data_IF_481053118524
#
_entry.id   IF_481053118524
#
_cell.length_a   1.000
_cell.length_b   1.000
_cell.length_c   1.000
_cell.angle_alpha   90.00
_cell.angle_beta   90.00
_cell.angle_gamma   90.00
#
_symmetry.space_group_name_H-M   'P 1'
#
loop_
_entity.id
_entity.type
_entity.pdbx_description
1 polymer ?
#
# COMPACT_ATOMS: atom_id res chain seq x y z
N UNK A 1 14.77 -8.41 68.76
CA UNK A 1 14.73 -7.86 67.55
C UNK A 1 15.37 -7.51 66.16
N UNK A 2 15.20 -8.01 65.47
CA UNK A 2 15.70 -7.87 64.05
C UNK A 2 15.20 -7.41 63.10
N UNK A 3 16.06 -6.09 62.53
CA UNK A 3 15.72 -4.87 62.01
C UNK A 3 15.57 -5.30 60.58
N UNK A 4 14.23 -5.13 60.10
CA UNK A 4 14.06 -5.06 58.31
C UNK A 4 14.46 -3.68 57.59
N UNK A 5 15.11 -4.69 56.46
CA UNK A 5 15.84 -3.76 55.96
C UNK A 5 14.24 -3.87 54.56
N UNK A 6 13.97 -2.91 54.51
CA UNK A 6 12.86 -2.56 53.11
C UNK A 6 13.77 -2.21 52.18
N UNK A 7 13.94 -3.10 50.84
CA UNK A 7 14.53 -2.71 49.77
C UNK A 7 12.75 -1.99 49.25
N UNK A 8 13.66 -0.62 48.73
CA UNK A 8 12.00 0.28 47.91
C UNK A 8 11.40 -0.64 46.70
N UNK A 9 10.15 -0.62 46.57
CA UNK A 9 10.16 -1.38 45.17
C UNK A 9 10.52 -0.88 44.07
N UNK A 10 11.05 -1.44 42.92
CA UNK A 10 11.05 -0.74 42.24
C UNK A 10 10.12 -0.51 41.03
N UNK A 11 9.99 0.50 40.89
CA UNK A 11 9.02 0.83 39.53
C UNK A 11 9.15 -0.39 38.48
N UNK A 12 8.12 -1.17 38.04
CA UNK A 12 8.06 -1.93 37.23
C UNK A 12 8.38 -1.14 35.68
N UNK A 13 9.20 -1.85 35.00
CA UNK A 13 10.11 -1.13 34.19
C UNK A 13 8.54 -0.74 33.07
N UNK A 14 8.72 0.07 32.66
CA UNK A 14 7.71 0.48 31.35
C UNK A 14 7.46 -0.57 30.48
N UNK A 15 6.06 -1.13 30.50
CA UNK A 15 5.96 -1.87 29.91
C UNK A 15 5.87 -1.41 27.74
N UNK A 16 7.50 -1.72 27.72
CA UNK A 16 7.23 -1.19 26.19
C UNK A 16 6.65 -1.83 24.99
N UNK A 17 5.89 -0.62 24.73
CA UNK A 17 4.88 -1.44 23.01
C UNK A 17 5.80 -1.45 22.73
N UNK A 18 5.61 -1.99 21.30
CA UNK A 18 6.48 -2.94 20.31
C UNK A 18 7.51 -1.43 19.92
N UNK A 19 8.72 -1.94 19.03
CA UNK A 19 9.88 -0.90 19.06
C UNK A 19 9.06 -0.20 17.91
N UNK A 20 9.23 1.03 17.65
CA UNK A 20 9.07 1.99 17.00
C UNK A 20 9.99 1.60 15.32
N UNK A 21 9.44 1.42 14.19
CA UNK A 21 10.21 0.53 13.25
C UNK A 21 10.07 1.92 12.18
N UNK A 22 11.24 2.23 11.17
CA UNK A 22 11.75 2.97 10.31
C UNK A 22 12.15 2.89 9.04
N UNK A 23 11.90 3.63 7.75
CA UNK A 23 12.69 3.22 6.79
C UNK A 23 14.33 3.27 7.36
N UNK A 24 15.11 2.72 6.65
CA UNK A 24 16.25 1.71 7.00
C UNK A 24 16.49 1.06 8.27
N UNK A 25 15.68 0.55 9.33
CA UNK A 25 15.97 -0.27 10.10
C UNK A 25 15.64 -1.70 9.55
N UNK A 26 16.29 -2.39 10.16
CA UNK A 26 16.41 -3.80 10.24
C UNK A 26 16.08 -5.08 11.63
N UNK A 27 15.68 -5.99 11.30
CA UNK A 27 15.71 -7.17 12.48
C UNK A 27 14.36 -7.62 12.25
N UNK A 28 13.75 -8.72 13.70
CA UNK A 28 12.77 -8.92 14.06
C UNK A 28 11.29 -8.35 13.65
N UNK A 29 11.46 -7.14 14.20
CA UNK A 29 10.29 -5.80 14.25
C UNK A 29 9.83 -5.58 12.86
N UNK A 30 10.82 -5.42 11.95
CA UNK A 30 10.69 -5.33 10.76
C UNK A 30 9.95 -6.55 9.90
N UNK A 31 10.74 -7.71 9.96
CA UNK A 31 10.38 -8.74 9.76
C UNK A 31 8.41 -9.13 9.87
N UNK A 32 8.37 -9.02 11.39
CA UNK A 32 7.09 -9.32 11.73
C UNK A 32 5.78 -7.97 11.23
N UNK A 33 6.63 -6.46 10.55
CA UNK A 33 5.39 -5.78 10.15
C UNK A 33 5.50 -6.23 8.61
N UNK A 34 5.91 -6.77 8.32
CA UNK A 34 6.14 -7.17 7.02
C UNK A 34 5.23 -8.19 6.93
N UNK A 35 5.19 -9.04 7.96
CA UNK A 35 4.35 -10.57 7.85
C UNK A 35 2.84 -10.24 7.90
N UNK A 36 2.62 -9.15 9.05
CA UNK A 36 1.56 -8.51 8.78
C UNK A 36 0.78 -7.92 8.19
N UNK A 37 1.80 -6.85 7.24
CA UNK A 37 0.97 -6.48 5.81
C UNK A 37 0.51 -7.02 4.90
N UNK A 38 1.78 -8.00 4.82
CA UNK A 38 1.22 -9.27 4.23
C UNK A 38 0.07 -10.14 4.49
N UNK A 39 -0.20 -10.41 5.50
CA UNK A 39 -1.60 -11.10 6.17
C UNK A 39 -2.99 -10.24 5.89
N UNK A 40 -2.33 -8.94 5.89
CA UNK A 40 -4.04 -8.07 5.84
C UNK A 40 -3.58 -7.29 4.02
N UNK A 41 -2.91 -8.08 3.32
CA UNK A 41 -3.49 -8.09 1.62
C UNK A 41 -2.36 -6.51 1.01
N UNK A 42 -1.77 -6.03 1.93
CA UNK A 42 -0.52 -5.14 1.62
C UNK A 42 0.37 -5.66 1.10
N UNK A 43 1.17 -5.15 -0.02
CA UNK A 43 2.76 -5.86 -0.94
C UNK A 43 3.63 -4.90 -0.03
N UNK A 44 4.80 -5.76 1.39
CA UNK A 44 5.98 -4.89 1.47
C UNK A 44 6.88 -5.37 0.95
N UNK A 45 6.79 -6.28 -0.48
CA UNK A 45 8.26 -6.78 -1.36
C UNK A 45 8.23 -7.91 -0.27
N UNK A 46 9.75 -8.68 -0.27
CA UNK A 46 10.43 -9.77 0.11
C UNK A 46 9.65 -9.41 1.98
N UNK A 47 9.42 -10.47 2.88
CA UNK A 47 9.69 -10.70 4.11
C UNK A 47 11.34 -10.82 4.35
N UNK A 48 11.75 -10.20 4.28
CA UNK A 48 13.47 -10.10 4.81
C UNK A 48 14.13 -9.60 6.12
N UNK A 49 12.86 -8.77 6.58
CA UNK A 49 13.55 -7.75 8.08
C UNK A 49 14.39 -6.98 7.45
N UNK A 50 14.36 -6.27 6.18
CA UNK A 50 14.84 -4.87 5.85
C UNK A 50 13.90 -3.98 5.35
N UNK A 51 13.63 -3.05 6.20
CA UNK A 51 12.48 -1.88 6.09
C UNK A 51 13.38 -0.91 4.39
N UNK A 52 12.85 -1.44 3.66
CA UNK A 52 13.35 -0.95 2.06
C UNK A 52 12.03 -0.03 1.56
N UNK A 53 12.07 0.07 0.10
CA UNK A 53 10.74 1.32 -0.31
C UNK A 53 9.83 0.45 -0.90
N UNK A 54 9.99 -0.86 -0.47
CA UNK A 54 8.88 -1.72 -1.11
C UNK A 54 8.31 -2.30 0.46
N UNK A 55 8.58 -1.87 1.38
CA UNK A 55 7.87 -1.81 2.63
C UNK A 55 7.79 -0.85 3.21
N UNK A 56 8.00 0.40 2.67
CA UNK A 56 7.71 2.41 2.99
C UNK A 56 6.01 2.25 2.03
N UNK A 57 6.40 1.59 1.10
CA UNK A 57 4.88 1.82 0.00
C UNK A 57 3.58 0.82 0.82
N UNK A 58 3.81 -0.43 1.13
CA UNK A 58 2.93 -0.83 1.90
C UNK A 58 2.36 -0.08 3.00
N UNK A 59 3.29 0.68 3.69
CA UNK A 59 3.10 1.12 5.47
C UNK A 59 2.50 2.41 5.09
N UNK A 60 2.85 3.29 4.26
CA UNK A 60 2.06 4.79 3.62
C UNK A 60 1.17 3.81 3.05
N UNK A 61 0.49 3.09 2.61
CA UNK A 61 -0.72 2.54 1.86
C UNK A 61 -1.93 2.31 3.37
N UNK A 62 -0.61 1.25 3.79
CA UNK A 62 -1.88 0.98 5.61
C UNK A 62 -2.13 2.53 5.92
N UNK A 63 -0.86 2.96 6.67
CA UNK A 63 -1.54 4.17 6.88
C UNK A 63 -2.64 5.13 6.84
N UNK A 64 -2.53 5.65 5.18
CA UNK A 64 -3.68 6.36 4.44
C UNK A 64 -4.76 5.30 4.69
N UNK A 65 -5.09 3.97 5.11
CA UNK A 65 -6.52 3.03 4.93
C UNK A 65 -7.18 3.54 6.25
N UNK A 66 -5.51 3.80 7.27
CA UNK A 66 -5.97 3.83 9.10
C UNK A 66 -6.57 5.45 8.95
N UNK A 67 -6.23 6.15 8.02
CA UNK A 67 -6.38 7.66 8.29
C UNK A 67 -5.64 8.50 8.94
N UNK A 68 -4.23 7.53 9.07
CA UNK A 68 -3.41 8.60 9.77
C UNK A 68 -2.67 9.20 8.56
N UNK A 69 -1.46 10.39 9.17
CA UNK A 69 -0.10 10.55 8.05
C UNK A 69 0.49 9.31 7.55
N UNK A 70 0.78 9.36 6.44
CA UNK A 70 1.62 8.76 5.73
C UNK A 70 3.17 9.35 6.00
N UNK A 71 3.96 8.77 6.45
CA UNK A 71 5.07 9.32 7.36
C UNK A 71 5.87 8.14 6.73
N UNK A 72 5.65 6.60 7.23
CA UNK A 72 6.47 5.81 6.77
C UNK A 72 6.78 5.00 8.17
N UNK A 73 6.80 5.76 9.28
CA UNK A 73 6.74 5.35 10.68
C UNK A 73 5.55 4.45 11.18
N UNK A 74 6.26 3.92 11.89
CA UNK A 74 5.48 2.33 12.36
C UNK A 74 6.25 2.21 14.01
N UNK A 75 5.06 3.73 14.65
CA UNK A 75 4.95 3.66 16.33
C UNK A 75 4.57 3.04 17.29
N UNK A 76 3.98 2.98 18.46
CA UNK A 76 2.92 2.63 18.88
C UNK A 76 1.31 2.49 18.45
N UNK A 77 0.70 3.85 18.40
CA UNK A 77 -0.68 4.08 17.66
C UNK A 77 -0.47 2.59 16.10
N UNK A 78 0.49 3.15 15.14
CA UNK A 78 0.27 2.69 14.02
C UNK A 78 0.64 0.58 14.60
N UNK A 79 1.19 0.55 15.01
CA UNK A 79 1.47 -1.31 15.47
C UNK A 79 0.12 -1.19 16.17
N UNK A 80 -0.62 -0.66 17.03
CA UNK A 80 -2.19 -0.61 17.86
C UNK A 80 -3.23 -0.90 16.51
N UNK A 81 -3.14 -0.46 15.28
CA UNK A 81 -3.85 -0.48 14.46
C UNK A 81 -3.15 -1.33 13.60
N UNK A 82 -2.40 -1.88 13.27
CA UNK A 82 -2.06 -3.33 12.16
C UNK A 82 -2.69 -4.36 13.25
N UNK A 83 -3.03 -4.45 14.89
CA UNK A 83 -3.20 -5.30 15.15
C UNK A 83 -4.80 -5.12 14.52
N UNK A 84 -5.27 -4.15 15.04
CA UNK A 84 -6.95 -4.14 14.40
C UNK A 84 -7.16 -3.00 13.60
N UNK A 85 -7.20 -3.60 12.46
CA UNK A 85 -6.81 -2.40 10.81
C UNK A 85 -8.15 -2.25 10.71
N UNK A 86 -8.47 -0.63 10.48
CA UNK A 86 -9.94 -0.44 9.54
C UNK A 86 -9.49 -1.22 8.08
N UNK A 87 -10.81 -1.39 7.82
CA UNK A 87 -10.37 -1.38 6.28
C UNK A 87 -10.65 -0.98 5.32
N UNK A 88 -10.06 -1.03 3.76
CA UNK A 88 -10.42 0.35 2.75
C UNK A 88 -11.98 0.17 2.66
N UNK A 89 -12.45 1.71 2.46
CA UNK A 89 -13.62 1.91 2.17
C UNK A 89 -14.42 2.41 0.31
N UNK A 90 -14.53 1.33 -0.03
CA UNK A 90 -14.74 1.28 -1.53
C UNK A 90 -16.39 1.00 -2.00
N UNK A 91 -16.60 1.42 -2.58
CA UNK A 91 -18.17 1.81 -3.16
C UNK A 91 -18.45 0.86 -4.22
N UNK A 92 -18.28 -0.19 -5.29
CA UNK A 92 -18.11 -0.84 -5.84
C UNK A 92 -18.57 -2.39 -4.97
N UNK A 93 -19.46 -2.93 -6.00
CA UNK A 93 -20.16 -3.98 -5.42
C UNK A 93 -19.75 -5.67 -6.08
N UNK A 94 -19.27 -5.39 -7.26
CA UNK A 94 -18.65 -6.32 -7.89
C UNK A 94 -17.65 -6.67 -6.99
N UNK A 95 -17.74 -8.57 -7.21
CA UNK A 95 -16.76 -9.46 -6.55
C UNK A 95 -15.26 -9.56 -6.78
N UNK A 96 -15.04 -9.30 -8.57
CA UNK A 96 -13.95 -8.99 -8.72
C UNK A 96 -13.88 -7.24 -9.19
N UNK A 97 -12.93 -6.81 -9.06
CA UNK A 97 -12.79 -5.50 -9.48
C UNK A 97 -11.18 -4.75 -8.51
N UNK A 98 -10.96 -3.41 -9.90
CA UNK A 98 -10.28 -2.50 -8.95
C UNK A 98 -10.76 -1.67 -8.52
N UNK A 99 -10.49 -0.56 -7.79
CA UNK A 99 -10.88 0.64 -7.25
C UNK A 99 -9.90 1.58 -6.62
N UNK A 100 -9.50 2.66 -7.40
CA UNK A 100 -8.42 4.02 -7.54
C UNK A 100 -8.70 4.68 -6.63
N UNK A 101 -8.62 5.47 -5.60
CA UNK A 101 -9.07 6.29 -4.30
C UNK A 101 -8.31 7.26 -4.88
N UNK A 102 -8.42 8.37 -5.79
CA UNK A 102 -7.60 9.49 -6.24
C UNK A 102 -7.29 10.50 -4.99
N UNK A 103 -8.33 10.81 -3.74
CA UNK A 103 -7.61 11.72 -3.11
C UNK A 103 -6.91 11.02 -2.04
N UNK A 104 -6.95 9.77 -1.59
CA UNK A 104 -5.70 8.82 -0.79
C UNK A 104 -5.04 8.30 -1.48
N UNK A 105 -4.65 8.36 -2.69
CA UNK A 105 -3.67 7.69 -3.55
C UNK A 105 -3.80 6.21 -3.23
N UNK A 106 -4.65 5.59 -2.88
CA UNK A 106 -5.13 4.18 -3.16
C UNK A 106 -5.30 3.52 -3.99
N UNK A 107 -4.61 1.96 -4.24
CA UNK A 107 -5.55 1.42 -5.34
C UNK A 107 -5.71 -0.26 -4.31
N UNK A 108 -7.06 -0.68 -4.54
CA UNK A 108 -7.44 -2.13 -3.82
C UNK A 108 -8.17 -2.83 -4.89
N UNK A 109 -7.52 -4.14 -5.13
CA UNK A 109 -8.04 -4.86 -5.95
C UNK A 109 -9.05 -6.31 -5.02
N UNK A 110 -9.67 -6.30 -5.51
CA UNK A 110 -11.06 -7.56 -4.91
C UNK A 110 -11.30 -8.91 -5.77
N UNK A 111 -11.26 -9.68 -5.04
CA UNK A 111 -11.67 -11.18 -6.17
C UNK A 111 -12.75 -12.01 -4.82
N UNK A 112 -13.76 -12.45 -5.57
CA UNK A 112 -14.25 -13.34 -5.23
C UNK A 112 -15.38 -12.62 -4.09
N UNK A 113 -15.09 -10.91 -3.52
CA UNK A 113 -15.57 -10.38 -2.76
C UNK A 113 -14.53 -10.08 -1.70
N UNK A 114 -13.45 -10.33 -1.40
CA UNK A 114 -12.26 -10.13 -0.79
C UNK A 114 -11.13 -9.46 -1.10
N UNK A 115 -10.56 -8.31 -0.53
CA UNK A 115 -9.66 -7.45 -0.49
C UNK A 115 -8.41 -8.61 -0.94
N UNK A 116 -7.67 -8.79 -1.92
CA UNK A 116 -6.22 -9.44 -2.37
C UNK A 116 -5.04 -8.53 -2.45
N UNK A 117 -5.34 -6.91 -2.70
CA UNK A 117 -3.94 -6.27 -3.11
C UNK A 117 -4.84 -4.92 -2.40
N UNK A 118 -3.86 -4.30 -1.28
CA UNK A 118 -4.33 -2.83 -1.36
C UNK A 118 -2.67 -2.04 -1.59
N UNK A 119 -2.26 -1.32 -2.30
CA UNK A 119 -1.32 -0.93 -2.83
C UNK A 119 -1.48 0.88 -2.46
N UNK A 120 -0.33 1.35 -2.37
CA UNK A 120 -0.19 3.14 -2.48
C UNK A 120 0.01 3.52 -3.87
N UNK A 121 -0.29 4.53 -4.65
CA UNK A 121 -0.04 4.80 -6.27
C UNK A 121 0.25 5.98 -6.30
N UNK A 122 0.80 6.55 -7.13
CA UNK A 122 1.02 8.01 -7.82
C UNK A 122 -0.21 7.80 -9.04
N UNK A 123 -0.93 9.24 -8.97
CA UNK A 123 -1.87 9.34 -10.17
C UNK A 123 -1.63 10.76 -11.10
N UNK A 124 -2.64 11.23 -11.23
CA UNK A 124 -1.91 12.04 -12.45
C UNK A 124 -2.59 13.80 -11.99
N UNK A 125 -0.75 14.15 -11.62
CA UNK A 125 -0.68 15.82 -11.56
C UNK A 125 -1.75 16.85 -12.28
N UNK A 126 -1.72 17.79 -11.45
CA UNK A 126 -2.44 19.18 -11.92
C UNK A 126 -2.37 19.33 -14.12
N UNK A 127 -3.28 19.19 -14.28
CA UNK A 127 -2.99 19.12 -15.57
C UNK A 127 -2.64 18.15 -16.74
N UNK A 128 -2.90 16.98 -16.03
CA UNK A 128 -2.48 15.68 -16.36
C UNK A 128 -3.64 14.22 -15.70
N UNK A 129 -4.81 15.07 -14.88
CA UNK A 129 -5.75 14.35 -14.08
C UNK A 129 -5.77 13.01 -14.37
N UNK A 130 -5.87 12.09 -13.83
CA UNK A 130 -6.88 10.57 -14.18
C UNK A 130 -8.18 10.50 -14.42
N UNK A 131 -8.74 10.20 -14.92
CA UNK A 131 -9.96 10.31 -15.29
C UNK A 131 -10.84 9.21 -14.14
N UNK A 132 -11.73 9.90 -13.49
CA UNK A 132 -12.56 9.59 -12.53
C UNK A 132 -14.03 8.72 -13.84
N UNK A 133 -14.44 7.44 -13.35
CA UNK A 133 -15.61 7.34 -13.65
C UNK A 133 -15.45 5.34 -13.51
N UNK A 134 -16.30 4.61 -14.26
CA UNK A 134 -16.34 3.48 -14.56
C UNK A 134 -15.68 2.91 -15.55
N UNK A 135 -14.45 1.66 -15.51
CA UNK A 135 -14.25 1.76 -16.78
C UNK A 135 -13.57 -0.13 -16.70
N UNK A 136 -13.17 -0.47 -17.28
CA UNK A 136 -12.64 -2.59 -17.49
C UNK A 136 -11.25 -2.40 -17.64
N UNK A 137 -10.74 -3.54 -17.58
CA UNK A 137 -9.21 -3.88 -18.02
C UNK A 137 -9.21 -4.38 -19.48
N UNK A 138 -8.61 -3.59 -20.33
CA UNK A 138 -8.70 -3.90 -21.86
C UNK A 138 -7.92 -4.50 -22.73
N UNK A 139 -6.39 -4.37 -21.86
CA UNK A 139 -5.21 -4.63 -22.38
C UNK A 139 -4.08 -5.06 -21.49
N UNK A 140 -3.37 -5.67 -21.57
CA UNK A 140 -2.44 -5.96 -20.84
C UNK A 140 -1.30 -5.46 -21.78
N UNK A 141 0.45 -5.43 -21.00
CA UNK A 141 1.76 -5.72 -21.64
C UNK A 141 2.01 -6.14 -21.10
N UNK A 142 3.20 -7.54 -21.14
CA UNK A 142 4.28 -7.88 -20.67
C UNK A 142 5.42 -7.26 -20.48
N UNK A 143 6.09 -6.76 -19.37
CA UNK A 143 7.65 -5.91 -19.41
C UNK A 143 7.33 -5.16 -19.37
N UNK A 144 8.44 -4.14 -19.68
CA UNK A 144 8.30 -2.98 -20.35
C UNK A 144 7.55 -2.35 -21.90
N UNK A 145 6.59 -1.03 -21.47
CA UNK A 145 6.60 -0.53 -22.65
C UNK A 145 7.00 1.10 -22.66
N UNK A 146 6.89 1.51 -23.88
CA UNK A 146 7.63 2.52 -24.20
C UNK A 146 6.28 3.26 -24.83
N UNK A 147 6.33 4.36 -24.24
CA UNK A 147 4.99 5.25 -24.77
C UNK A 147 5.10 7.10 -24.87
N UNK A 148 4.33 7.75 -25.43
CA UNK A 148 4.88 8.79 -25.72
C UNK A 148 4.86 9.98 -24.40
N UNK A 149 4.38 9.14 -23.47
CA UNK A 149 4.99 10.48 -22.02
C UNK A 149 5.65 9.45 -21.06
N UNK A 150 6.52 8.44 -21.48
CA UNK A 150 7.31 7.34 -20.72
C UNK A 150 7.16 6.14 -20.59
N UNK A 151 7.93 5.65 -19.98
CA UNK A 151 8.26 3.95 -19.87
C UNK A 151 6.73 3.35 -18.78
N UNK A 152 6.65 2.17 -19.31
CA UNK A 152 5.48 1.78 -17.97
C UNK A 152 5.54 0.40 -17.81
N UNK A 153 6.27 -0.18 -16.80
CA UNK A 153 6.42 -1.59 -16.68
C UNK A 153 5.00 -2.12 -16.32
N UNK A 154 4.45 -3.11 -17.00
CA UNK A 154 3.83 -4.10 -16.91
C UNK A 154 2.22 -3.60 -16.72
N UNK A 155 2.02 -2.68 -17.73
CA UNK A 155 0.68 -1.97 -17.81
C UNK A 155 -0.31 -2.95 -18.06
N UNK A 156 -1.46 -2.52 -17.26
CA UNK A 156 -3.49 -2.66 -17.55
C UNK A 156 -3.55 -1.50 -17.77
N UNK A 157 -3.98 -1.62 -19.15
CA UNK A 157 -5.07 -0.31 -19.34
C UNK A 157 -6.40 -0.82 -19.16
N UNK A 158 -7.38 0.32 -18.84
CA UNK A 158 -8.22 0.27 -18.14
C UNK A 158 -9.16 1.71 -19.06
N UNK A 159 -9.03 2.39 -19.42
CA UNK A 159 -9.43 3.65 -20.16
C UNK A 159 -8.43 4.15 -21.12
N UNK A 160 -8.67 3.66 -22.53
CA UNK A 160 -7.70 4.29 -24.06
C UNK A 160 -6.22 4.53 -23.64
N UNK A 161 -5.52 5.18 -23.41
CA UNK A 161 -3.94 4.57 -22.88
C UNK A 161 -3.78 4.97 -21.56
N UNK A 162 -4.92 4.97 -20.47
CA UNK A 162 -4.44 4.83 -19.37
C UNK A 162 -4.27 3.77 -18.73
N UNK A 163 -3.82 3.51 -18.07
CA UNK A 163 -3.08 2.03 -17.46
C UNK A 163 -2.83 2.72 -15.79
N UNK A 164 -2.96 1.30 -14.85
CA UNK A 164 -2.26 1.02 -14.44
C UNK A 164 -0.60 0.44 -14.29
N UNK A 165 0.22 0.87 -14.00
CA UNK A 165 2.04 0.17 -14.39
C UNK A 165 2.66 0.54 -13.49
N UNK A 166 4.21 -0.30 -13.21
CA UNK A 166 4.73 0.14 -12.35
C UNK A 166 5.71 1.46 -12.75
N UNK A 167 6.17 2.18 -11.53
CA UNK A 167 7.07 2.92 -11.41
C UNK A 167 8.15 2.81 -10.67
N UNK A 168 9.24 3.51 -10.92
CA UNK A 168 10.24 3.78 -9.98
C UNK A 168 10.07 4.81 -9.38
N UNK A 169 9.16 5.88 -9.77
CA UNK A 169 8.75 6.88 -8.88
C UNK A 169 7.02 7.22 -8.67
N UNK A 170 6.80 6.55 -7.46
CA UNK A 170 5.46 6.67 -6.39
C UNK A 170 5.23 7.82 -5.59
N UNK A 171 5.80 8.69 -5.46
CA UNK A 171 5.63 9.75 -4.64
C UNK A 171 3.82 9.81 -3.76
N UNK A 172 3.88 10.52 -2.51
CA UNK A 172 2.42 10.84 -2.22
C UNK A 172 1.78 11.58 -2.35
N UNK A 173 2.10 12.62 -3.44
CA UNK A 173 1.39 13.26 -4.15
C UNK A 173 0.82 13.14 -5.76
N UNK A 174 -0.28 13.17 -6.35
CA UNK A 174 0.08 12.77 -7.91
C UNK A 174 0.83 13.62 -8.77
N UNK A 175 1.63 12.38 -9.19
CA UNK A 175 3.14 12.91 -10.00
C UNK A 175 2.86 12.34 -11.65
N UNK A 176 1.91 11.36 -12.13
CA UNK A 176 2.01 10.99 -13.38
C UNK A 176 1.19 12.00 -14.48
N UNK A 177 1.70 11.39 -15.80
CA UNK A 177 0.85 12.42 -17.19
C UNK A 177 -0.66 11.43 -17.12
N UNK A 178 -0.96 10.86 -16.14
CA UNK A 178 -2.80 10.88 -15.80
C UNK A 178 -2.75 9.28 -15.61
N UNK A 179 -1.94 8.28 -15.99
CA UNK A 179 -2.30 6.87 -15.71
C UNK A 179 -1.79 6.49 -13.90
N UNK A 180 -2.04 5.61 -13.48
CA UNK A 180 -2.43 5.22 -11.95
C UNK A 180 -0.71 4.09 -11.95
N UNK A 181 0.60 4.97 -11.70
CA UNK A 181 1.62 4.62 -11.15
C UNK A 181 1.56 3.58 -9.74
N UNK A 182 2.12 2.21 -9.80
CA UNK A 182 2.44 1.82 -8.83
C UNK A 182 3.64 1.12 -8.65
N UNK A 183 4.26 0.83 -7.50
CA UNK A 183 5.67 0.46 -7.05
C UNK A 183 5.65 -0.94 -7.87
N UNK A 184 7.12 -0.78 -8.38
CA UNK A 184 7.39 -2.04 -8.95
C UNK A 184 7.43 -3.14 -8.68
N UNK A 185 7.65 -3.32 -7.65
CA UNK A 185 7.06 -5.34 -7.28
C UNK A 185 5.73 -5.43 -6.69
N UNK A 186 4.85 -4.47 -6.61
CA UNK A 186 3.46 -4.69 -7.13
C UNK A 186 2.84 -4.87 -8.16
N UNK A 187 3.84 -4.20 -9.24
CA UNK A 187 3.09 -4.07 -10.72
C UNK A 187 3.57 -5.56 -11.17
N UNK A 188 4.49 -6.06 -10.67
CA UNK A 188 4.77 -7.58 -10.64
C UNK A 188 3.55 -8.75 -10.08
N UNK A 189 3.13 -8.30 -9.30
CA UNK A 189 2.19 -8.91 -8.77
C UNK A 189 0.39 -8.36 -9.59
N UNK A 190 0.10 -7.53 -9.66
CA UNK A 190 -1.03 -6.79 -10.00
C UNK A 190 -1.78 -7.45 -10.96
N UNK A 191 -1.54 -8.30 -12.15
CA UNK A 191 -1.50 -8.70 -13.61
C UNK A 191 -2.11 -10.57 -13.29
N UNK A 192 -1.01 -10.86 -11.88
CA UNK A 192 -1.68 -12.00 -11.47
C UNK A 192 -3.05 -12.25 -10.82
N UNK A 193 -3.71 -11.07 -10.63
CA UNK A 193 -4.57 -10.06 -9.30
C UNK A 193 -5.64 -10.21 -10.56
N UNK A 194 -5.76 -9.35 -11.18
CA UNK A 194 -6.41 -8.78 -11.95
C UNK A 194 -6.35 -9.25 -13.53
N UNK A 195 -8.11 -9.69 -13.91
CA UNK A 195 -8.50 -10.21 -15.28
C UNK A 195 -8.60 -9.45 -16.16
N UNK A 196 -8.52 -9.73 -17.47
CA UNK A 196 -9.32 -9.10 -18.37
C UNK A 196 -10.54 -8.88 -18.12
N UNK A 197 -10.89 -7.70 -18.46
CA UNK A 197 -12.20 -7.41 -18.46
C UNK A 197 -13.07 -6.85 -16.92
N UNK A 198 -12.02 -7.35 -16.22
CA UNK A 198 -12.46 -6.74 -14.64
C UNK A 198 -12.77 -4.76 -14.54
N UNK A 199 -13.70 -5.16 -13.88
CA UNK A 199 -14.37 -3.14 -13.80
C UNK A 199 -13.36 -2.45 -13.04
N UNK A 200 -13.28 -1.39 -13.26
CA UNK A 200 -11.81 -0.94 -12.21
C UNK A 200 -12.70 0.77 -12.35
N UNK A 201 -12.96 0.98 -10.67
CA UNK A 201 -13.81 2.22 -10.85
C UNK A 201 -12.58 3.07 -10.22
N UNK A 202 -12.63 4.15 -10.54
CA UNK A 202 -12.12 5.33 -10.31
C UNK A 202 -12.47 6.24 -9.38
N UNK A 203 -12.24 7.05 -8.29
CA UNK A 203 -13.36 7.48 -7.34
C UNK A 203 -12.50 8.92 -6.96
N UNK A 204 -12.91 10.00 -6.41
CA UNK A 204 -12.05 10.70 -5.66
C UNK A 204 -13.29 10.97 -4.39
#
# INVERSE_FOLDING_TARGET
MPVMIGYPAGRPPPVHGPATVRPGDSGPAVRALQERLRALAYDPGAVNGRYGDDTRAAVWAFQKVQRMLPDGVVDGPVWSALAAPRTPRTPGRERNRVEVDLRRQLLVAYRRGHVVLITHVATGKPGWRTPAGDFHVTRRVAGWRHAPLGYMYRPLYFYRGYAMHGSRNVPLHPASHGCVRIPMHTADLLPKLVRDGEPVHVRR
#
